data_IF_651268678556
#
_entry.id   IF_651268678556
#
_cell.length_a   1.000
_cell.length_b   1.000
_cell.length_c   1.000
_cell.angle_alpha   90.00
_cell.angle_beta   90.00
_cell.angle_gamma   90.00
#
_symmetry.space_group_name_H-M   'P 1'
#
loop_
_entity.id
_entity.type
_entity.pdbx_description
1 polymer ?
#
# COMPACT_ATOMS: atom_id res chain seq x y z
N UNK A 1 -1.48 1.43 -14.96
CA UNK A 1 -1.31 1.00 -14.06
C UNK A 1 -2.02 1.48 -12.31
N UNK A 2 -2.12 2.68 -12.14
CA UNK A 2 -2.93 3.44 -11.10
C UNK A 2 -4.35 3.29 -11.21
N UNK A 3 -4.93 3.39 -12.58
CA UNK A 3 -6.46 2.86 -12.52
C UNK A 3 -6.71 1.35 -11.74
N UNK A 4 -6.08 0.17 -12.29
CA UNK A 4 -6.28 -0.95 -11.68
C UNK A 4 -6.18 -0.59 -10.42
N UNK A 5 -4.92 -0.44 -9.78
CA UNK A 5 -4.46 -0.19 -8.57
C UNK A 5 -5.77 0.13 -7.58
N UNK A 6 -6.35 1.42 -8.51
CA UNK A 6 -7.62 2.24 -7.50
C UNK A 6 -8.82 1.65 -7.66
N UNK A 7 -9.21 0.71 -9.03
CA UNK A 7 -10.42 -0.11 -8.70
C UNK A 7 -10.28 -1.26 -7.77
N UNK A 8 -9.18 -1.85 -7.15
CA UNK A 8 -8.89 -2.82 -6.83
C UNK A 8 -9.12 -2.22 -5.19
N UNK A 9 -8.57 -1.00 -5.07
CA UNK A 9 -8.62 -0.83 -3.61
C UNK A 9 -10.34 0.12 -3.44
N UNK A 10 -11.15 0.24 -4.45
CA UNK A 10 -12.33 0.94 -4.18
C UNK A 10 -13.20 -0.57 -4.15
N UNK A 11 -13.12 -1.70 -4.45
CA UNK A 11 -13.67 -3.07 -4.49
C UNK A 11 -13.37 -3.64 -3.10
N UNK A 12 -11.92 -3.59 -2.60
CA UNK A 12 -11.90 -3.81 -0.65
C UNK A 12 -12.17 -2.77 0.19
N UNK A 13 -12.29 -1.83 -0.43
CA UNK A 13 -12.88 -0.99 0.50
C UNK A 13 -14.96 -1.11 0.75
N UNK A 14 -15.79 -1.13 -0.67
CA UNK A 14 -16.47 -1.62 -0.72
C UNK A 14 -17.30 -3.30 0.01
N UNK A 15 -15.86 -4.37 -0.15
CA UNK A 15 -16.03 -5.63 0.39
C UNK A 15 -15.83 -5.28 2.30
N UNK A 16 -15.29 -4.45 2.30
CA UNK A 16 -14.90 -4.01 4.20
C UNK A 16 -16.52 -3.78 4.40
N UNK A 17 -17.18 -2.07 4.07
CA UNK A 17 -18.31 -2.15 4.07
C UNK A 17 -19.04 -2.87 4.22
N UNK A 18 -19.61 -4.20 2.69
CA UNK A 18 -20.09 -5.46 3.34
C UNK A 18 -20.28 -5.99 4.51
N UNK A 19 -18.98 -6.49 4.78
CA UNK A 19 -18.82 -7.34 6.02
C UNK A 19 -19.05 -6.16 7.27
N UNK A 20 -19.07 -5.15 7.51
CA UNK A 20 -19.47 -4.44 8.15
C UNK A 20 -20.92 -4.06 8.26
N UNK A 21 -21.68 -4.29 7.48
CA UNK A 21 -22.89 -4.23 7.58
C UNK A 21 -23.51 -6.12 8.29
N UNK A 22 -22.84 -6.49 7.85
CA UNK A 22 -23.60 -7.90 8.56
C UNK A 22 -22.60 -8.00 10.37
N UNK A 23 -22.27 -7.16 10.84
CA UNK A 23 -21.97 -7.12 12.06
C UNK A 23 -23.14 -6.96 12.91
N UNK A 24 -23.14 -7.94 13.95
CA UNK A 24 -24.31 -7.79 14.55
C UNK A 24 -23.88 -7.11 16.33
N UNK A 25 -25.19 -6.50 17.16
CA UNK A 25 -24.89 -6.47 18.35
C UNK A 25 -24.96 -7.00 19.31
N UNK A 26 -24.26 -7.51 20.25
CA UNK A 26 -24.49 -7.77 21.72
C UNK A 26 -25.63 -7.57 22.82
N UNK A 27 -26.01 -8.03 23.75
CA UNK A 27 -26.83 -7.71 25.02
C UNK A 27 -25.83 -7.03 25.58
N UNK A 28 -25.05 -6.47 25.68
CA UNK A 28 -23.79 -5.48 26.29
C UNK A 28 -23.55 -4.12 25.24
N UNK A 29 -24.29 -4.03 23.95
CA UNK A 29 -23.94 -2.96 23.23
C UNK A 29 -22.70 -3.29 21.87
N UNK A 30 -21.93 -4.18 22.72
CA UNK A 30 -20.81 -4.76 21.28
C UNK A 30 -20.89 -5.12 20.06
N UNK A 31 -20.16 -4.65 19.08
CA UNK A 31 -20.54 -5.56 17.91
C UNK A 31 -19.24 -6.42 17.71
N UNK A 32 -20.23 -7.61 17.14
CA UNK A 32 -19.00 -8.71 16.60
C UNK A 32 -20.08 -9.25 15.23
N UNK A 33 -18.75 -10.24 14.71
CA UNK A 33 -19.21 -10.59 13.41
C UNK A 33 -19.45 -12.34 13.78
N UNK A 34 -20.21 -12.97 12.70
CA UNK A 34 -20.33 -14.53 12.92
C UNK A 34 -19.23 -14.81 11.96
N UNK A 35 -19.16 -16.28 12.26
CA UNK A 35 -18.43 -17.21 11.90
C UNK A 35 -17.77 -17.08 10.59
N UNK A 36 -19.10 -16.76 9.29
CA UNK A 36 -18.96 -16.43 7.63
C UNK A 36 -18.20 -15.12 7.56
N UNK A 37 -18.80 -13.92 8.47
CA UNK A 37 -18.00 -12.60 8.47
C UNK A 37 -16.40 -12.87 8.56
N UNK A 38 -16.35 -13.48 9.71
CA UNK A 38 -14.98 -13.80 10.34
C UNK A 38 -13.98 -14.26 8.82
N UNK A 39 -14.74 -14.85 8.20
CA UNK A 39 -13.68 -15.56 7.31
C UNK A 39 -13.40 -14.84 6.24
N UNK A 40 -14.73 -13.67 5.57
CA UNK A 40 -14.50 -12.88 4.27
C UNK A 40 -13.39 -11.78 5.21
N UNK A 41 -13.53 -11.52 6.50
CA UNK A 41 -12.86 -10.42 7.14
C UNK A 41 -11.50 -10.82 6.96
N UNK A 42 -11.24 -12.28 7.18
CA UNK A 42 -9.56 -12.55 6.80
C UNK A 42 -9.36 -12.76 5.50
N UNK A 43 -10.03 -13.43 4.62
CA UNK A 43 -9.47 -13.08 3.27
C UNK A 43 -9.56 -11.46 3.05
N UNK A 44 -10.29 -10.55 3.12
CA UNK A 44 -9.78 -8.99 2.90
C UNK A 44 -8.92 -8.70 3.59
N UNK A 45 -8.59 -9.05 4.96
CA UNK A 45 -7.31 -8.28 5.26
C UNK A 45 -5.59 -8.93 4.69
N UNK A 46 -6.25 -10.55 4.38
CA UNK A 46 -4.36 -10.76 3.62
C UNK A 46 -4.46 -10.11 2.33
N UNK A 47 -5.89 -9.72 1.55
CA UNK A 47 -6.13 -9.19 0.09
C UNK A 47 -4.95 -7.61 0.37
N UNK A 48 -6.25 -7.06 1.36
CA UNK A 48 -5.89 -5.83 1.60
C UNK A 48 -4.15 -5.28 1.80
N UNK A 49 -3.34 -6.17 2.57
CA UNK A 49 -1.85 -6.07 3.45
C UNK A 49 -1.05 -6.09 2.31
N UNK A 50 -1.58 -7.12 1.15
CA UNK A 50 -1.08 -7.88 0.05
C UNK A 50 -0.55 -6.65 -0.97
N UNK A 51 -1.81 -5.55 -1.01
CA UNK A 51 -1.97 -4.78 -2.21
C UNK A 51 -1.25 -3.57 -1.50
N UNK A 52 -1.41 -3.19 -0.36
CA UNK A 52 -1.12 -2.12 0.58
C UNK A 52 0.64 -2.19 0.35
N UNK A 53 1.46 -3.31 0.45
CA UNK A 53 2.52 -3.71 -0.07
C UNK A 53 3.25 -3.88 -1.84
N UNK A 54 2.52 -3.89 -2.57
CA UNK A 54 2.62 -3.62 -4.03
C UNK A 54 2.92 -2.04 -4.02
N UNK A 55 1.91 -1.46 -3.59
CA UNK A 55 1.51 0.14 -3.89
C UNK A 55 2.68 0.33 -2.76
N UNK A 56 3.01 0.72 -1.59
CA UNK A 56 3.98 0.79 -0.73
C UNK A 56 5.33 0.50 -1.26
N UNK A 57 5.98 0.09 -2.27
CA UNK A 57 7.31 -0.79 -2.50
C UNK A 57 8.69 -0.15 -1.67
N UNK A 58 8.26 -0.28 -0.28
CA UNK A 58 9.17 -0.18 0.61
C UNK A 58 7.74 -0.29 2.20
N UNK A 59 8.44 -1.17 3.10
CA UNK A 59 7.20 -1.98 3.76
C UNK A 59 7.24 -0.75 5.10
N UNK A 60 8.08 0.19 5.30
CA UNK A 60 8.12 1.71 5.89
C UNK A 60 7.12 2.46 5.66
N UNK A 61 6.60 2.71 4.43
CA UNK A 61 5.71 3.54 3.91
C UNK A 61 4.37 3.48 5.07
N UNK A 62 3.95 4.49 5.84
CA UNK A 62 3.31 5.33 5.73
C UNK A 62 1.81 4.27 6.11
N UNK A 63 1.17 4.06 5.65
CA UNK A 63 0.08 3.67 5.27
C UNK A 63 -0.37 1.95 5.56
N UNK A 64 1.16 1.34 4.85
CA UNK A 64 1.39 -0.12 5.28
C UNK A 64 1.73 -0.35 6.80
N UNK A 65 2.26 0.51 7.34
CA UNK A 65 3.03 0.54 8.82
C UNK A 65 1.57 0.68 9.70
N UNK A 66 1.09 1.86 9.52
CA UNK A 66 -0.21 1.80 10.15
C UNK A 66 -1.35 1.13 9.92
N UNK A 67 -1.68 0.64 8.83
CA UNK A 67 -2.33 -0.49 8.50
C UNK A 67 -1.93 -1.59 9.86
N UNK A 68 -0.50 -2.27 9.48
CA UNK A 68 -0.23 -3.43 10.46
C UNK A 68 -0.33 -2.75 12.30
N UNK A 69 -0.32 -1.84 12.34
CA UNK A 69 0.14 -1.52 13.84
C UNK A 69 -1.22 -1.49 14.23
N UNK A 70 -2.28 -0.57 13.83
CA UNK A 70 -3.70 -0.64 13.67
C UNK A 70 -4.43 -2.09 13.88
N UNK A 71 -4.10 -3.22 13.39
CA UNK A 71 -4.59 -4.65 12.76
C UNK A 71 -3.77 -5.11 14.71
N UNK A 72 -3.00 -5.08 15.15
CA UNK A 72 -2.37 -5.27 15.98
C UNK A 72 -2.77 -4.97 17.88
N UNK A 73 -2.92 -3.52 17.31
CA UNK A 73 -3.80 -2.71 18.31
C UNK A 73 -4.87 -3.11 18.80
N UNK A 74 -5.51 -4.02 19.74
CA UNK A 74 -6.08 -4.46 20.09
C UNK A 74 -6.70 -3.87 21.36
N UNK A 75 -7.56 -2.86 21.66
CA UNK A 75 -7.79 -2.22 22.78
C UNK A 75 -9.09 -3.45 23.56
N UNK A 76 -8.62 -3.20 24.80
CA UNK A 76 -9.22 -3.97 25.71
C UNK A 76 -11.27 -4.11 25.38
N UNK A 77 -11.98 -4.87 25.09
CA UNK A 77 -13.06 -4.59 25.00
C UNK A 77 -13.54 -3.93 23.40
N UNK A 78 -12.35 -3.83 22.16
CA UNK A 78 -13.14 -3.31 20.92
C UNK A 78 -12.74 -4.95 20.05
N UNK A 79 -14.21 -5.14 19.50
CA UNK A 79 -14.59 -5.88 18.77
C UNK A 79 -13.75 -6.35 16.97
N UNK A 80 -13.83 -6.95 16.47
CA UNK A 80 -13.54 -7.25 14.60
C UNK A 80 -14.30 -6.19 14.11
N UNK A 81 -15.74 -5.72 14.38
CA UNK A 81 -16.29 -4.99 13.49
C UNK A 81 -15.47 -3.26 13.87
N UNK A 82 -15.23 -3.44 14.80
CA UNK A 82 -14.55 -1.83 14.91
C UNK A 82 -12.82 -1.88 14.53
N UNK A 83 -11.61 -3.16 14.59
CA UNK A 83 -10.90 -2.56 13.86
C UNK A 83 -11.37 -3.16 12.29
N UNK A 84 -11.77 -3.65 11.74
CA UNK A 84 -12.26 -3.47 10.22
C UNK A 84 -12.48 -2.38 9.98
N UNK A 85 -13.45 -1.26 10.82
CA UNK A 85 -13.71 0.12 10.25
C UNK A 85 -12.12 0.79 10.53
N UNK A 86 -11.21 0.99 11.33
CA UNK A 86 -10.48 1.97 11.29
C UNK A 86 -9.42 1.61 10.03
N UNK A 87 -9.46 0.01 9.70
CA UNK A 87 -8.51 -0.46 8.95
C UNK A 87 -9.14 0.25 7.59
N UNK A 88 -10.47 -0.05 7.12
CA UNK A 88 -11.19 0.38 6.40
C UNK A 88 -10.67 1.72 5.89
N UNK A 89 -10.58 2.99 7.37
CA UNK A 89 -9.98 4.26 6.91
C UNK A 89 -8.70 4.30 6.24
N UNK A 90 -8.00 3.40 6.74
CA UNK A 90 -6.63 3.68 6.30
C UNK A 90 -6.31 3.48 4.95
N UNK A 91 -7.46 2.42 4.27
CA UNK A 91 -7.29 1.85 2.89
C UNK A 91 -7.85 3.63 2.09
N UNK A 92 -9.63 3.52 2.56
CA UNK A 92 -9.57 5.08 1.55
C UNK A 92 -8.65 6.15 1.88
N UNK A 93 -8.38 6.34 2.79
CA UNK A 93 -6.76 7.42 2.68
C UNK A 93 -5.66 6.99 1.75
N UNK A 94 -5.44 5.44 1.16
CA UNK A 94 -4.15 5.22 1.00
C UNK A 94 -5.12 5.68 -0.96
N UNK A 95 -6.46 4.83 -0.94
CA UNK A 95 -7.47 5.43 -2.63
C UNK A 95 -7.32 7.14 -2.84
N UNK A 96 -7.34 7.72 -1.72
CA UNK A 96 -7.28 9.63 -1.66
C UNK A 96 -6.12 9.96 -2.52
N UNK A 97 -4.85 9.31 -1.85
CA UNK A 97 -3.20 9.64 -2.20
C UNK A 97 -2.97 9.17 -3.50
N UNK A 98 -3.47 7.75 -4.10
CA UNK A 98 -3.38 7.47 -4.82
C UNK A 98 -4.34 8.44 -5.96
N UNK A 99 -5.47 8.84 -5.66
CA UNK A 99 -6.17 9.40 -6.18
C UNK A 99 -5.65 10.95 -6.78
N UNK A 100 -5.03 11.64 -5.80
CA UNK A 100 -3.87 13.34 -5.36
C UNK A 100 -2.83 12.60 -6.72
N UNK A 101 -2.84 11.26 -7.39
CA UNK A 101 -1.11 11.01 -7.64
C UNK A 101 -0.09 11.37 -7.05
N UNK A 102 -0.30 11.39 -5.51
CA UNK A 102 0.96 11.79 -4.15
C UNK A 102 1.57 10.24 -4.78
N UNK A 103 0.91 9.09 -4.80
CA UNK A 103 2.23 8.09 -4.94
C UNK A 103 2.79 7.84 -6.13
N UNK A 104 2.01 8.04 -7.29
CA UNK A 104 2.97 8.06 -8.69
C UNK A 104 3.81 9.14 -8.39
N UNK A 105 3.75 10.67 -7.58
CA UNK A 105 4.97 11.24 -7.75
C UNK A 105 5.90 10.96 -6.85
N UNK A 106 5.89 9.94 -6.08
CA UNK A 106 6.78 9.49 -4.80
C UNK A 106 7.75 8.36 -5.38
N UNK A 107 6.87 7.59 -6.29
CA UNK A 107 7.53 6.62 -6.78
C UNK A 107 8.62 6.97 -8.21
N UNK A 108 8.00 8.62 -8.89
CA UNK A 108 8.71 9.40 -10.21
C UNK A 108 10.34 9.80 -9.20
N UNK A 109 9.79 9.99 -8.38
CA UNK A 109 10.91 10.79 -6.91
C UNK A 109 12.30 9.43 -7.16
N UNK A 110 11.66 8.72 -6.59
CA UNK A 110 12.29 7.64 -6.05
C UNK A 110 13.27 7.04 -7.38
N UNK A 111 12.66 6.95 -8.65
CA UNK A 111 13.02 6.49 -9.66
C UNK A 111 14.23 7.12 -10.09
N UNK A 112 13.34 8.97 -10.07
CA UNK A 112 14.39 10.11 -10.57
C UNK A 112 16.07 9.77 -9.86
N UNK A 113 15.79 9.75 -8.37
CA UNK A 113 17.42 9.62 -7.79
C UNK A 113 17.88 8.33 -7.95
N UNK A 114 17.27 7.57 -8.25
CA UNK A 114 18.29 6.23 -8.84
C UNK A 114 18.53 6.22 -9.92
N UNK A 115 18.11 6.95 -11.12
CA UNK A 115 18.84 7.47 -12.49
C UNK A 115 19.74 8.26 -12.38
N UNK A 116 19.68 9.34 -11.44
CA UNK A 116 20.56 10.39 -11.21
C UNK A 116 22.18 9.86 -10.55
N UNK A 117 21.93 8.78 -9.62
CA UNK A 117 23.28 7.83 -9.18
C UNK A 117 23.71 7.55 -10.43
N UNK A 118 23.05 6.49 -11.08
CA UNK A 118 23.60 5.68 -12.03
C UNK A 118 23.80 6.49 -13.34
N UNK A 119 23.35 7.60 -13.38
CA UNK A 119 23.86 8.65 -14.50
C UNK A 119 25.10 9.33 -14.04
N UNK A 120 25.78 9.30 -12.78
CA UNK A 120 26.56 9.62 -11.64
C UNK A 120 28.23 8.96 -12.44
N UNK A 121 27.30 8.07 -11.86
CA UNK A 121 28.54 6.75 -11.73
C UNK A 121 28.88 6.44 -13.38
N UNK A 122 28.04 6.83 -14.34
CA UNK A 122 28.24 6.62 -16.27
C UNK A 122 28.84 8.22 -16.39
N UNK A 123 28.87 9.08 -15.36
CA UNK A 123 29.54 9.92 -15.87
C UNK A 123 31.29 10.24 -15.20
N UNK A 124 31.46 9.28 -13.75
CA UNK A 124 32.70 9.09 -13.49
C UNK A 124 33.79 8.14 -14.12
N UNK A 125 32.93 7.47 -15.07
CA UNK A 125 33.54 6.13 -15.72
C UNK A 125 34.04 7.05 -17.14
N UNK A 126 33.21 8.06 -17.66
CA UNK A 126 33.56 8.66 -18.78
C UNK A 126 34.51 9.68 -18.35
N UNK A 127 34.71 10.28 -17.53
CA UNK A 127 35.85 10.66 -16.90
C UNK A 127 37.00 10.25 -17.07
N UNK A 128 37.20 8.90 -16.48
CA UNK A 128 38.51 8.26 -16.08
C UNK A 128 38.44 7.28 -17.33
N UNK A 129 37.92 7.78 -18.56
CA UNK A 129 38.24 7.10 -19.48
C UNK A 129 37.44 5.63 -20.12
N UNK A 130 36.93 5.33 -18.90
CA UNK A 130 36.21 3.55 -19.23
C UNK A 130 35.17 4.01 -20.02
N UNK A 131 35.42 4.64 -21.26
CA UNK A 131 34.13 4.82 -22.26
C UNK A 131 33.28 3.62 -22.62
N UNK A 132 33.37 2.47 -22.55
CA UNK A 132 32.70 1.38 -22.47
C UNK A 132 31.84 0.77 -21.17
N UNK A 133 32.14 0.98 -20.29
CA UNK A 133 31.71 1.26 -18.78
C UNK A 133 30.58 2.17 -19.13
N UNK A 134 31.12 3.60 -19.41
CA UNK A 134 29.76 4.87 -19.27
C UNK A 134 29.07 5.07 -20.26
N UNK A 135 28.98 4.22 -21.66
CA UNK A 135 28.19 3.93 -22.71
C UNK A 135 27.10 2.66 -22.14
N UNK A 136 27.65 1.64 -21.11
CA UNK A 136 26.39 0.45 -20.93
C UNK A 136 25.83 1.29 -19.77
N UNK A 137 26.59 2.03 -18.88
CA UNK A 137 25.65 2.57 -17.37
C UNK A 137 24.48 3.27 -18.17
N UNK A 138 24.98 4.35 -18.64
CA UNK A 138 23.84 5.69 -19.44
C UNK A 138 22.80 4.59 -20.13
N UNK A 139 23.10 3.92 -20.81
CA UNK A 139 22.54 3.03 -21.80
C UNK A 139 21.26 2.27 -21.56
N UNK A 140 21.57 1.53 -19.89
CA UNK A 140 20.52 0.89 -19.37
C UNK A 140 19.50 2.11 -18.63
N UNK A 141 19.84 3.09 -17.88
CA UNK A 141 19.19 3.96 -17.46
C UNK A 141 18.46 4.83 -18.46
N UNK A 142 18.74 4.80 -19.97
CA UNK A 142 17.67 4.72 -21.07
C UNK A 142 16.91 4.34 -21.28
N UNK A 143 17.27 2.98 -21.16
CA UNK A 143 16.02 1.90 -21.37
C UNK A 143 15.20 1.29 -20.22
N UNK A 144 15.43 1.84 -18.89
CA UNK A 144 14.60 1.87 -17.86
C UNK A 144 13.32 2.80 -17.61
#
# INVERSE_FOLDING_TARGET
MSEKIQQRLTQLISQAEQILSQAKQNSNGGLYLDQNSVDLYTQWLVSSKSLLRLICADNKATHYELFCSDEKQTHSFEGKPTILRRLNSVLKATLDDVNTGLLISFKTIIQSEVFDSELDQAKHFLDSGYLVAAAVTAGVVLET
#
